data_IF_053577854800
#
_entry.id   IF_053577854800
#
_cell.length_a   1.000
_cell.length_b   1.000
_cell.length_c   1.000
_cell.angle_alpha   90.00
_cell.angle_beta   90.00
_cell.angle_gamma   90.00
#
_symmetry.space_group_name_H-M   'P 1'
#
loop_
_entity.id
_entity.type
_entity.pdbx_description
1 polymer ?
#
# COMPACT_ATOMS: atom_id res chain seq x y z
N UNK A 1 -11.62 20.34 -10.69
CA UNK A 1 -11.59 20.19 -9.20
C UNK A 1 -10.47 18.60 -9.12
N UNK A 2 -8.96 19.16 -9.19
CA UNK A 2 -8.03 17.98 -9.32
C UNK A 2 -8.39 17.15 -7.97
N UNK A 3 -9.36 15.85 -8.60
CA UNK A 3 -8.88 14.70 -7.52
C UNK A 3 -7.76 14.32 -6.91
N UNK A 4 -7.39 14.45 -5.11
CA UNK A 4 -6.33 14.20 -4.99
C UNK A 4 -6.23 12.95 -4.82
N UNK A 5 -4.87 11.98 -4.83
CA UNK A 5 -4.48 10.91 -4.63
C UNK A 5 -4.23 10.74 -2.85
N UNK A 6 -5.48 10.16 -1.89
CA UNK A 6 -5.12 10.02 -1.03
C UNK A 6 -4.77 8.41 -0.49
N UNK A 7 -3.33 8.85 0.63
CA UNK A 7 -3.05 7.37 0.68
C UNK A 7 -3.19 6.82 2.16
N UNK A 8 -3.11 5.66 2.98
CA UNK A 8 -3.35 5.35 4.07
C UNK A 8 -2.15 4.11 4.22
N UNK A 9 -1.70 4.67 5.46
CA UNK A 9 -0.80 3.07 5.92
C UNK A 9 -2.34 2.29 7.01
N UNK A 10 -2.70 1.44 6.18
CA UNK A 10 -3.82 0.25 7.21
C UNK A 10 -3.62 -0.28 8.56
N UNK A 11 -2.27 -0.68 7.93
CA UNK A 11 -1.57 -1.77 8.71
C UNK A 11 -0.30 -1.42 9.16
N UNK A 12 0.36 -1.12 10.05
CA UNK A 12 2.16 -0.45 10.34
C UNK A 12 2.83 -1.88 10.44
N UNK A 13 4.41 -1.92 10.51
CA UNK A 13 5.01 -2.62 10.62
C UNK A 13 5.01 -3.38 11.84
N UNK A 14 4.47 -3.16 12.89
CA UNK A 14 3.71 -3.97 14.39
C UNK A 14 2.62 -4.79 13.94
N UNK A 15 2.16 -4.53 13.00
CA UNK A 15 0.74 -5.48 12.56
C UNK A 15 -0.72 -4.40 13.12
N UNK A 16 -0.07 -3.13 13.56
CA UNK A 16 -1.35 -2.82 14.75
C UNK A 16 -2.37 -1.91 13.12
N UNK A 17 -3.59 -2.44 13.23
CA UNK A 17 -4.87 -1.83 12.13
C UNK A 17 -4.81 -0.20 12.56
N UNK A 18 -5.10 0.42 11.29
CA UNK A 18 -5.46 1.88 11.59
C UNK A 18 -6.59 2.42 11.27
N UNK A 19 -7.65 1.73 12.67
CA UNK A 19 -8.66 2.54 12.69
C UNK A 19 -9.22 4.11 12.26
N UNK A 20 -8.71 4.74 12.81
CA UNK A 20 -8.96 6.02 12.57
C UNK A 20 -8.63 6.39 11.04
N UNK A 21 -7.43 6.58 10.75
CA UNK A 21 -7.30 6.43 9.22
C UNK A 21 -7.88 6.23 8.28
N UNK A 22 -8.02 5.11 8.68
CA UNK A 22 -9.46 4.42 7.36
C UNK A 22 -11.04 5.12 7.58
N UNK A 23 -11.00 5.54 8.48
CA UNK A 23 -12.35 6.17 8.60
C UNK A 23 -12.54 7.27 7.98
N UNK A 24 -10.87 8.43 8.24
CA UNK A 24 -11.01 9.48 7.43
C UNK A 24 -10.52 8.84 6.06
N UNK A 25 -10.13 8.18 5.80
CA UNK A 25 -9.90 7.59 3.67
C UNK A 25 -11.13 7.19 3.29
N UNK A 26 -12.19 6.51 4.30
CA UNK A 26 -13.39 6.07 3.56
C UNK A 26 -14.36 7.64 3.27
N UNK A 27 -14.10 8.55 4.35
CA UNK A 27 -14.81 9.72 3.95
C UNK A 27 -14.14 10.77 2.73
N UNK A 28 -13.05 10.40 2.68
CA UNK A 28 -12.31 11.41 2.20
C UNK A 28 -12.55 10.73 0.24
N UNK A 29 -12.06 9.64 0.19
CA UNK A 29 -12.67 8.64 -1.38
C UNK A 29 -14.66 8.44 -1.28
N UNK A 30 -15.31 9.01 -0.30
CA UNK A 30 -16.11 8.97 -0.57
C UNK A 30 -17.24 7.63 -1.15
N UNK A 31 -15.95 6.55 -0.16
CA UNK A 31 -16.09 4.97 -0.94
C UNK A 31 -17.92 4.88 -0.43
N UNK A 32 -18.63 5.12 0.83
CA UNK A 32 -19.78 4.72 1.04
C UNK A 32 -20.94 5.46 0.01
N UNK A 33 -20.68 6.28 -1.31
CA UNK A 33 -21.65 6.78 -1.72
C UNK A 33 -21.32 5.85 -3.12
N UNK A 34 -20.19 5.25 -3.53
CA UNK A 34 -20.18 4.32 -4.42
C UNK A 34 -20.80 2.99 -4.29
N UNK A 35 -21.45 2.37 -3.15
CA UNK A 35 -22.08 0.87 -2.86
C UNK A 35 -20.74 0.25 -3.08
N UNK A 36 -21.71 -0.92 -3.93
CA UNK A 36 -20.84 -2.01 -4.89
C UNK A 36 -19.71 -1.72 -5.78
N UNK A 37 -20.09 -0.58 -6.38
CA UNK A 37 -19.11 -0.30 -7.46
C UNK A 37 -17.79 0.52 -7.24
N UNK A 38 -17.17 -0.57 -6.33
CA UNK A 38 -16.14 -0.28 -5.72
C UNK A 38 -14.90 -1.60 -6.45
N UNK A 39 -13.70 -1.24 -6.93
CA UNK A 39 -12.60 -2.17 -6.88
C UNK A 39 -11.30 -2.27 -5.93
N UNK A 40 -10.73 -3.17 -5.60
CA UNK A 40 -9.25 -3.50 -4.67
C UNK A 40 -8.47 -4.06 -5.22
N UNK A 41 -7.73 -3.76 -5.03
CA UNK A 41 -6.60 -4.46 -6.50
C UNK A 41 -5.06 -4.55 -5.30
N UNK A 42 -5.16 -5.51 -5.03
CA UNK A 42 -3.65 -5.89 -4.24
C UNK A 42 -2.26 -6.60 -5.14
N UNK A 43 -1.12 -5.80 -4.24
CA UNK A 43 -0.16 -6.03 -5.46
C UNK A 43 1.05 -7.06 -3.83
N UNK A 44 1.34 -8.54 -4.29
CA UNK A 44 2.35 -8.76 -3.44
C UNK A 44 3.68 -9.40 -3.84
N UNK A 45 4.66 -9.69 -3.69
CA UNK A 45 6.23 -9.88 -3.87
C UNK A 45 7.25 -9.60 -3.08
N UNK A 46 8.34 -10.19 -3.64
CA UNK A 46 9.70 -9.75 -3.59
C UNK A 46 9.76 -8.40 -2.71
N UNK A 47 11.10 -8.56 -1.46
CA UNK A 47 11.44 -7.14 -1.32
C UNK A 47 12.20 -6.77 -2.41
N UNK A 48 11.88 -4.97 -2.64
CA UNK A 48 12.46 -4.16 -3.68
C UNK A 48 12.18 -4.57 -4.84
N UNK A 49 11.46 -5.60 -5.47
CA UNK A 49 10.98 -5.92 -6.93
C UNK A 49 10.12 -5.19 -7.51
N UNK A 50 9.68 -3.54 -7.14
CA UNK A 50 9.37 -2.56 -7.76
C UNK A 50 8.11 -2.32 -8.16
N UNK A 51 7.56 -3.30 -6.57
CA UNK A 51 5.92 -3.10 -6.38
C UNK A 51 5.04 -1.58 -6.48
N UNK A 52 5.69 -0.87 -5.41
CA UNK A 52 5.07 0.58 -5.35
C UNK A 52 5.36 1.14 -6.72
N UNK A 53 6.40 1.02 -7.41
CA UNK A 53 6.57 1.78 -8.22
C UNK A 53 5.93 1.53 -9.58
N UNK A 54 5.26 -0.12 -9.87
CA UNK A 54 4.24 -0.43 -10.83
C UNK A 54 3.04 0.22 -10.42
N UNK A 55 2.38 0.15 -9.09
CA UNK A 55 1.24 0.39 -8.72
C UNK A 55 1.21 2.09 -8.96
N UNK A 56 2.32 2.88 -8.50
CA UNK A 56 2.42 4.48 -9.17
C UNK A 56 1.80 4.82 -10.30
N UNK A 57 2.73 3.95 -11.73
CA UNK A 57 2.85 4.03 -12.66
C UNK A 57 1.85 3.65 -13.20
N UNK A 58 0.76 2.14 -12.83
CA UNK A 58 -0.59 2.07 -13.23
C UNK A 58 -2.07 2.43 -13.08
N UNK A 59 -1.65 3.03 -11.76
CA UNK A 59 -2.94 3.27 -10.91
C UNK A 59 -2.94 4.84 -10.91
N UNK A 60 -1.97 5.60 -10.94
CA UNK A 60 -1.86 6.92 -10.42
C UNK A 60 -1.72 7.43 -9.10
N UNK A 61 -1.19 6.22 -8.08
CA UNK A 61 -1.05 6.73 -6.94
C UNK A 61 0.44 7.34 -6.77
N UNK A 62 0.41 7.15 -5.43
CA UNK A 62 1.64 8.18 -4.92
C UNK A 62 2.02 7.33 -3.76
N UNK A 63 2.54 5.75 -3.67
CA UNK A 63 2.94 5.22 -3.01
C UNK A 63 4.86 5.47 -2.24
N UNK A 64 5.12 5.54 -1.45
CA UNK A 64 6.94 5.79 -0.92
C UNK A 64 7.67 4.63 -1.78
N UNK A 65 8.46 5.24 -2.68
CA UNK A 65 9.40 4.70 -3.82
C UNK A 65 10.45 4.42 -3.06
N UNK A 66 11.50 3.52 -2.90
CA UNK A 66 12.75 3.22 -3.10
C UNK A 66 13.82 4.36 -3.04
N UNK A 67 14.50 5.19 -2.39
CA UNK A 67 15.09 6.24 -2.89
C UNK A 67 16.82 5.67 -3.03
N UNK A 68 16.88 5.49 -4.50
CA UNK A 68 18.67 4.70 -4.18
C UNK A 68 19.81 5.48 -3.60
N UNK A 69 19.58 6.61 -3.93
CA UNK A 69 20.96 8.08 -3.36
C UNK A 69 20.77 7.41 -1.85
N UNK A 70 19.87 6.92 -1.35
CA UNK A 70 19.82 6.62 0.18
C UNK A 70 20.13 5.47 1.19
N UNK A 71 20.64 4.56 0.06
CA UNK A 71 20.69 3.00 0.30
C UNK A 71 19.56 1.84 0.37
N UNK A 72 19.75 0.74 -0.15
CA UNK A 72 19.08 -0.23 -0.44
C UNK A 72 18.03 -0.66 1.37
N UNK A 73 17.46 -0.13 1.49
CA UNK A 73 16.46 -0.25 2.78
C UNK A 73 14.88 -0.47 2.48
N UNK A 74 14.21 -1.28 3.62
CA UNK A 74 12.90 -1.86 3.18
C UNK A 74 12.00 -0.29 3.33
N UNK A 75 11.23 0.03 2.10
CA UNK A 75 10.75 1.17 1.67
C UNK A 75 9.14 0.77 2.39
N UNK A 76 8.22 -0.01 2.46
CA UNK A 76 6.70 -0.70 2.30
C UNK A 76 7.30 -1.22 3.60
N UNK A 77 6.55 -0.63 5.07
CA UNK A 77 6.22 -1.23 5.95
C UNK A 77 4.84 -1.80 6.40
N UNK A 78 4.48 -2.74 6.38
CA UNK A 78 3.14 -3.37 7.02
C UNK A 78 2.15 -3.13 5.36
N UNK A 79 0.81 -2.28 5.53
CA UNK A 79 0.11 -2.74 4.44
C UNK A 79 -0.51 -1.06 4.21
N UNK A 80 -0.23 -0.66 3.23
CA UNK A 80 -0.59 0.63 2.07
C UNK A 80 -1.56 0.45 1.60
N UNK A 81 -2.80 1.61 1.43
CA UNK A 81 -4.19 1.80 0.59
C UNK A 81 -3.82 2.79 -0.35
N UNK A 82 -4.42 3.35 -1.42
CA UNK A 82 -4.63 4.53 -1.89
C UNK A 82 -5.83 4.53 -2.71
N UNK A 83 -6.63 5.19 -3.30
CA UNK A 83 -7.38 5.56 -4.24
C UNK A 83 -6.70 5.90 -5.88
N UNK A 84 -7.09 5.41 -6.72
CA UNK A 84 -6.60 5.31 -7.95
C UNK A 84 -7.25 6.26 -8.56
N UNK A 85 -7.15 7.81 -8.72
CA UNK A 85 -7.48 8.69 -9.16
C UNK A 85 -7.79 8.78 -10.96
N UNK A 86 -9.06 9.00 -11.52
CA UNK A 86 -9.16 8.84 -12.64
C UNK A 86 -9.77 7.38 -13.35
N UNK A 87 -9.58 6.91 -12.36
CA UNK A 87 -9.88 5.26 -12.77
C UNK A 87 -11.47 4.52 -12.27
N UNK A 88 -12.47 4.42 -13.17
CA UNK A 88 -13.65 4.17 -12.76
C UNK A 88 -13.68 2.43 -12.97
N UNK A 89 -14.68 1.52 -12.28
CA UNK A 89 -14.99 2.08 -10.82
C UNK A 89 -14.01 2.40 -9.75
N UNK A 90 -14.64 3.40 -9.16
CA UNK A 90 -13.51 3.67 -7.98
C UNK A 90 -12.64 2.72 -7.66
N UNK A 91 -11.47 2.90 -8.01
CA UNK A 91 -10.45 1.42 -7.38
C UNK A 91 -9.39 2.31 -6.65
N UNK A 92 -9.08 1.16 -5.50
CA UNK A 92 -8.06 1.28 -4.15
C UNK A 92 -6.96 0.03 -4.56
N UNK A 93 -5.74 0.53 -4.60
CA UNK A 93 -5.05 0.12 -4.54
C UNK A 93 -4.73 -0.42 -2.67
N UNK A 94 -3.44 -1.75 -2.96
CA UNK A 94 -3.19 -1.81 -2.03
C UNK A 94 -1.47 -2.67 -1.94
N UNK A 95 -0.31 -1.64 -1.49
CA UNK A 95 1.03 -2.34 -1.35
C UNK A 95 1.44 -3.02 -0.38
N UNK A 96 1.83 -4.09 -0.76
CA UNK A 96 1.78 -5.01 0.67
C UNK A 96 3.23 -4.47 0.75
N UNK A 97 3.61 -4.91 2.20
CA UNK A 97 5.03 -5.33 2.32
C UNK A 97 5.70 -6.25 1.73
N UNK A 98 6.90 -6.62 1.38
CA UNK A 98 7.76 -7.12 0.62
C UNK A 98 8.46 -8.16 1.34
N UNK A 99 8.02 -9.57 0.74
CA UNK A 99 7.91 -10.53 1.54
C UNK A 99 9.57 -11.39 2.03
N UNK A 100 10.45 -10.56 1.17
CA UNK A 100 12.08 -11.22 1.05
C UNK A 100 12.63 -10.68 2.50
N UNK A 101 12.75 -11.28 3.61
CA UNK A 101 13.54 -11.01 4.88
C UNK A 101 14.52 -11.37 5.17
N UNK A 102 15.86 -10.34 4.83
CA UNK A 102 16.97 -9.98 5.58
C UNK A 102 16.88 -9.05 6.17
N UNK A 103 16.36 -8.11 6.68
CA UNK A 103 16.14 -7.23 7.87
C UNK A 103 14.95 -7.56 8.91
N UNK A 104 14.45 -8.79 8.28
CA UNK A 104 13.40 -9.51 9.18
C UNK A 104 14.57 -10.53 10.00
N UNK A 105 15.16 -10.70 10.83
CA UNK A 105 16.18 -11.41 11.47
C UNK A 105 15.31 -13.29 11.39
N UNK A 106 16.50 -13.88 10.85
CA UNK A 106 15.78 -15.28 10.74
C UNK A 106 14.99 -16.01 10.88
N UNK A 107 14.06 -15.99 10.12
CA UNK A 107 13.32 -16.92 10.28
C UNK A 107 13.80 -18.19 10.45
N UNK A 108 14.98 -18.91 11.19
CA UNK A 108 15.25 -20.18 11.35
C UNK A 108 15.29 -20.73 13.30
N UNK A 109 14.03 -20.81 13.47
CA UNK A 109 13.78 -21.82 14.60
C UNK A 109 13.97 -23.30 14.00
N UNK A 110 15.36 -23.51 13.63
CA UNK A 110 15.15 -24.95 13.48
C UNK A 110 14.83 -25.60 14.81
N UNK A 111 13.81 -26.70 14.08
CA UNK A 111 13.11 -27.56 15.29
C UNK A 111 13.84 -28.36 14.94
N UNK A 112 14.62 -29.03 15.70
CA UNK A 112 15.52 -30.13 15.82
C UNK A 112 14.26 -30.61 17.25
#
# INVERSE_FOLDING_TARGET
>A
MEELCHSLQLIDGNGKFNVAGLEEFVKAVKLTQCGLSYTVVGIMGPQSSGKSTLLNHLFHTNFREMDAYKGRSQTTKGIWMANCVGIEPLTIAMDLEGTDGRERGECFQKQF
#
